data_IF_168446024967
#
_entry.id   IF_168446024967
#
_cell.length_a   1.000
_cell.length_b   1.000
_cell.length_c   1.000
_cell.angle_alpha   90.00
_cell.angle_beta   90.00
_cell.angle_gamma   90.00
#
_symmetry.space_group_name_H-M   'P 1'
#
loop_
_entity.id
_entity.type
_entity.pdbx_description
1 polymer ?
#
# COMPACT_ATOMS: atom_id res chain seq x y z
N UNK A 1 21.73 -0.46 -7.01
CA UNK A 1 20.42 -0.21 -5.99
C UNK A 1 19.20 -1.10 -5.76
N UNK A 2 19.16 -1.76 -4.07
CA UNK A 2 18.25 -2.30 -4.10
C UNK A 2 17.05 -1.16 -3.46
N UNK A 3 15.98 -1.74 -4.17
CA UNK A 3 15.05 -0.89 -3.75
C UNK A 3 13.25 -1.46 -4.58
N UNK A 4 12.27 -1.46 -3.72
CA UNK A 4 11.22 -1.68 -4.11
C UNK A 4 10.64 -0.28 -5.08
N UNK A 5 10.11 -0.95 -6.28
CA UNK A 5 9.68 0.16 -7.24
C UNK A 5 8.42 -0.41 -8.10
N UNK A 6 6.82 0.67 -7.26
CA UNK A 6 5.83 0.18 -8.74
C UNK A 6 5.99 0.79 -9.44
N UNK A 7 5.42 -0.07 -10.90
CA UNK A 7 5.23 0.81 -12.20
C UNK A 7 3.91 0.68 -12.26
N UNK A 8 3.33 1.77 -13.38
CA UNK A 8 1.93 1.55 -13.31
C UNK A 8 2.09 2.53 -14.80
N UNK A 9 0.90 2.31 -15.55
CA UNK A 9 0.87 3.36 -16.82
C UNK A 9 -0.13 4.58 -16.88
N UNK A 10 -0.94 4.78 -17.77
CA UNK A 10 -1.63 6.16 -17.68
C UNK A 10 -2.96 5.80 -17.40
N UNK A 11 -2.97 4.09 -16.95
CA UNK A 11 -4.25 3.33 -16.67
C UNK A 11 -4.78 3.64 -14.77
N UNK A 12 -3.38 4.08 -14.14
CA UNK A 12 -3.33 3.74 -12.99
C UNK A 12 -4.56 4.07 -12.02
N UNK A 13 -5.12 4.87 -12.60
CA UNK A 13 -6.65 5.91 -11.63
C UNK A 13 -7.57 4.71 -11.62
N UNK A 14 -7.73 3.86 -12.94
CA UNK A 14 -8.68 2.47 -12.99
C UNK A 14 -8.42 1.66 -11.93
N UNK A 15 -7.12 1.13 -11.97
CA UNK A 15 -6.52 0.40 -10.96
C UNK A 15 -6.49 0.58 -9.57
N UNK A 16 -6.61 1.86 -9.16
CA UNK A 16 -6.60 2.72 -8.02
C UNK A 16 -8.73 2.30 -7.34
N UNK A 17 -9.29 3.03 -8.53
CA UNK A 17 -10.87 2.90 -8.27
C UNK A 17 -11.53 1.37 -7.99
N UNK A 18 -10.43 0.33 -8.89
CA UNK A 18 -11.15 -1.36 -8.70
C UNK A 18 -10.68 -1.73 -7.72
N UNK A 19 -9.27 -1.26 -6.74
CA UNK A 19 -8.32 -2.06 -6.00
C UNK A 19 -8.48 -1.40 -4.58
N UNK A 20 -9.11 -0.37 -4.72
CA UNK A 20 -8.44 0.92 -3.68
C UNK A 20 -9.08 0.70 -2.64
N UNK A 21 -10.47 0.03 -2.29
CA UNK A 21 -10.92 -0.13 -0.64
C UNK A 21 -10.60 -1.69 -0.74
N UNK A 22 -10.27 -2.14 -1.51
CA UNK A 22 -9.82 -3.86 -1.31
C UNK A 22 -8.19 -4.32 -0.17
N UNK A 23 -7.53 -3.07 -0.88
CA UNK A 23 -6.15 -3.02 -0.16
C UNK A 23 -6.07 -1.76 0.70
N UNK A 24 -7.05 -1.30 1.19
CA UNK A 24 -6.82 -0.14 1.80
C UNK A 24 -6.83 0.89 1.49
N UNK A 25 -7.52 1.54 0.50
CA UNK A 25 -7.42 2.82 -0.08
C UNK A 25 -6.27 3.33 -0.32
N UNK A 26 -5.71 4.19 -0.89
CA UNK A 26 -5.06 5.26 -0.45
C UNK A 26 -5.32 5.98 0.37
N UNK A 27 -4.82 6.19 1.42
CA UNK A 27 -5.02 7.19 2.87
C UNK A 27 -4.63 8.29 2.34
N UNK A 28 -4.44 8.88 0.97
CA UNK A 28 -4.89 10.04 0.18
C UNK A 28 -6.08 10.97 1.09
N UNK A 29 -6.28 11.00 2.30
CA UNK A 29 -6.59 11.19 3.09
C UNK A 29 -7.97 12.75 2.79
N UNK A 30 -7.52 13.19 1.37
CA UNK A 30 -8.75 14.24 1.01
C UNK A 30 -8.23 14.32 -0.46
N UNK A 31 -9.73 14.24 -1.01
CA UNK A 31 -10.18 14.20 -2.41
C UNK A 31 -9.66 15.45 -3.13
N UNK A 32 -9.55 16.19 -2.72
CA UNK A 32 -8.03 17.32 -3.77
C UNK A 32 -6.77 16.87 -3.48
N UNK A 33 -6.69 16.50 -2.51
CA UNK A 33 -5.26 15.57 -3.25
C UNK A 33 -5.14 14.31 -4.26
N UNK A 34 -6.13 14.13 -4.11
CA UNK A 34 -6.12 12.82 -5.73
C UNK A 34 -6.25 13.63 -6.61
N UNK A 35 -6.97 14.88 -6.84
CA UNK A 35 -7.45 15.36 -8.06
C UNK A 35 -5.33 16.26 -8.14
N UNK A 36 -5.15 16.60 -7.45
CA UNK A 36 -4.12 17.43 -7.83
C UNK A 36 -3.22 16.61 -8.16
N UNK A 37 -2.97 15.38 -7.70
CA UNK A 37 -2.02 14.26 -8.10
C UNK A 37 -2.61 13.84 -9.28
N UNK A 38 -3.42 13.51 -9.81
CA UNK A 38 -3.70 13.05 -10.90
C UNK A 38 -3.50 14.08 -11.90
N UNK A 39 -3.82 15.77 -12.04
CA UNK A 39 -3.58 16.91 -12.73
C UNK A 39 -1.90 16.76 -12.75
N UNK A 40 -1.06 16.72 -11.94
CA UNK A 40 0.23 16.40 -11.96
C UNK A 40 1.10 15.23 -12.54
N UNK A 41 0.30 14.25 -12.71
CA UNK A 41 0.65 13.15 -13.27
C UNK A 41 0.14 13.46 -14.69
N UNK A 42 -1.06 13.57 -15.05
CA UNK A 42 -1.39 13.88 -16.45
C UNK A 42 -0.42 14.69 -17.27
N UNK A 43 -0.34 15.99 -16.40
CA UNK A 43 1.06 17.12 -17.25
C UNK A 43 2.48 16.81 -17.27
N UNK A 44 2.55 15.58 -16.77
CA UNK A 44 4.04 14.92 -16.57
C UNK A 44 5.06 15.08 -17.99
N UNK A 45 5.96 15.69 -18.36
CA UNK A 45 6.62 15.48 -19.94
C UNK A 45 7.83 14.37 -19.70
N UNK A 46 6.85 12.89 -20.06
CA UNK A 46 8.02 11.96 -20.58
C UNK A 46 9.52 12.17 -21.09
N UNK A 47 9.60 13.57 -21.19
CA UNK A 47 10.98 13.95 -21.84
C UNK A 47 11.73 14.59 -20.65
N UNK A 48 10.91 14.86 -19.73
CA UNK A 48 12.08 15.48 -18.25
C UNK A 48 12.40 14.15 -17.38
N UNK A 49 11.95 12.84 -17.64
CA UNK A 49 12.31 11.28 -17.18
C UNK A 49 12.02 11.61 -15.57
N UNK A 50 11.72 12.77 -15.01
CA UNK A 50 10.95 12.54 -13.59
C UNK A 50 9.74 13.71 -13.33
N UNK A 51 8.84 13.39 -12.77
CA UNK A 51 7.79 14.08 -12.34
C UNK A 51 7.87 14.31 -11.13
N UNK A 52 7.62 15.89 -9.93
CA UNK A 52 7.12 16.22 -8.51
C UNK A 52 5.99 16.27 -8.26
N UNK A 53 5.00 15.53 -7.52
CA UNK A 53 3.87 15.32 -6.70
C UNK A 53 3.37 15.81 -5.79
N UNK A 54 3.26 16.80 -5.68
CA UNK A 54 2.94 17.65 -4.59
C UNK A 54 1.61 17.38 -3.60
N UNK A 55 0.78 16.79 -4.18
CA UNK A 55 -0.69 15.77 -3.50
C UNK A 55 -0.11 14.76 -2.79
N UNK A 56 1.33 14.11 -3.01
CA UNK A 56 1.55 13.06 -2.02
C UNK A 56 2.62 14.00 -0.93
N UNK A 57 2.66 14.97 -1.10
CA UNK A 57 3.50 15.45 -0.23
C UNK A 57 2.20 16.49 1.34
N UNK A 58 1.34 16.75 0.87
CA UNK A 58 0.04 17.22 1.54
C UNK A 58 0.00 16.16 2.76
N UNK A 59 -0.33 14.65 1.46
CA UNK A 59 -0.78 13.70 2.40
C UNK A 59 -0.12 12.69 3.43
N UNK A 60 1.53 12.99 3.01
CA UNK A 60 2.54 12.24 3.85
C UNK A 60 3.55 13.39 3.98
N UNK A 61 3.32 14.39 5.09
CA UNK A 61 4.58 15.07 5.31
C UNK A 61 5.95 15.06 5.70
N UNK A 62 5.49 13.54 6.23
CA UNK A 62 6.41 12.66 6.95
C UNK A 62 7.62 12.18 6.16
N UNK A 63 7.33 11.80 4.71
CA UNK A 63 7.51 11.03 3.47
C UNK A 63 8.09 11.60 1.97
N UNK A 64 9.29 12.89 2.53
CA UNK A 64 9.46 13.48 1.36
C UNK A 64 10.24 12.93 0.26
N UNK A 65 10.55 11.43 0.21
CA UNK A 65 10.80 10.27 -0.91
C UNK A 65 10.14 10.14 -1.70
N UNK A 66 8.67 10.56 -1.37
CA UNK A 66 7.90 9.58 -2.24
C UNK A 66 7.25 10.52 -3.59
N UNK A 67 8.31 11.79 -3.48
CA UNK A 67 7.77 13.22 -4.41
C UNK A 67 8.27 13.21 -5.62
N UNK A 68 9.07 12.14 -5.81
CA UNK A 68 9.51 11.85 -7.44
C UNK A 68 9.31 10.70 -7.97
N UNK A 69 8.44 10.73 -8.90
CA UNK A 69 7.95 9.53 -9.53
C UNK A 69 8.85 9.92 -11.00
N UNK A 70 9.34 8.60 -11.55
CA UNK A 70 9.88 8.35 -13.20
C UNK A 70 8.83 8.72 -13.82
N UNK A 71 9.36 8.89 -15.17
CA UNK A 71 8.54 9.09 -16.26
C UNK A 71 8.86 8.85 -17.31
N UNK A 72 8.17 7.99 -18.73
CA UNK A 72 8.72 7.51 -19.54
C UNK A 72 7.81 7.45 -20.49
N UNK A 73 8.09 7.46 -22.20
CA UNK A 73 7.15 7.33 -22.96
C UNK A 73 6.67 5.53 -23.29
N UNK A 74 8.33 5.00 -22.99
CA UNK A 74 7.94 3.21 -23.21
C UNK A 74 8.49 2.98 -21.51
N UNK A 75 8.03 1.87 -21.58
CA UNK A 75 8.84 0.76 -20.40
C UNK A 75 9.97 0.95 -19.97
N UNK A 76 11.20 0.70 -21.01
CA UNK A 76 12.50 0.72 -21.69
C UNK A 76 12.79 1.96 -21.05
N UNK A 77 12.32 2.70 -21.32
CA UNK A 77 12.72 4.48 -20.92
C UNK A 77 12.01 4.72 -19.65
N UNK A 78 10.91 4.78 -19.11
CA UNK A 78 10.79 4.63 -17.56
C UNK A 78 11.56 3.80 -16.49
N UNK A 79 12.04 2.68 -17.07
CA UNK A 79 13.10 1.84 -16.32
C UNK A 79 14.54 2.27 -16.37
N UNK A 80 15.06 2.77 -17.21
CA UNK A 80 16.07 3.68 -17.11
C UNK A 80 16.07 4.35 -17.08
N UNK A 81 15.18 5.70 -16.97
CA UNK A 81 15.15 6.97 -15.79
C UNK A 81 15.06 6.47 -14.58
N UNK A 82 14.60 5.51 -13.60
CA UNK A 82 14.28 4.90 -12.55
C UNK A 82 15.64 4.22 -12.28
N UNK A 83 16.27 4.59 -12.97
CA UNK A 83 18.47 3.68 -12.80
C UNK A 83 18.54 2.30 -13.24
N UNK A 84 17.58 1.71 -13.88
CA UNK A 84 18.03 0.37 -14.31
C UNK A 84 18.81 0.66 -15.15
N UNK A 85 19.49 -0.70 -15.23
CA UNK A 85 20.36 -0.91 -16.36
C UNK A 85 20.68 -2.25 -16.81
N UNK A 86 21.88 -2.59 -17.71
CA UNK A 86 21.90 -4.37 -18.60
C UNK A 86 20.81 -5.64 -17.71
N UNK A 87 21.41 -6.42 -16.97
CA UNK A 87 20.16 -7.44 -17.11
C UNK A 87 19.44 -7.14 -15.50
N UNK A 88 19.02 -6.28 -14.91
CA UNK A 88 18.11 -5.57 -14.39
C UNK A 88 17.41 -4.90 -14.99
N UNK A 89 17.54 -4.35 -16.04
CA UNK A 89 16.05 -3.22 -16.79
C UNK A 89 15.81 -4.38 -17.92
N UNK A 90 16.55 -5.75 -18.53
CA UNK A 90 16.16 -6.58 -19.01
C UNK A 90 14.76 -7.26 -18.58
N UNK A 91 15.39 -7.55 -17.06
CA UNK A 91 14.72 -8.62 -16.34
C UNK A 91 12.82 -7.69 -16.03
N UNK A 92 13.74 -6.53 -15.72
CA UNK A 92 12.26 -5.90 -15.56
C UNK A 92 11.27 -5.79 -16.88
N UNK A 93 11.55 -5.54 -17.41
CA UNK A 93 10.88 -5.56 -18.65
C UNK A 93 10.22 -6.91 -19.19
N UNK A 94 11.11 -7.69 -19.01
CA UNK A 94 10.09 -9.12 -19.44
C UNK A 94 9.10 -9.66 -18.32
N UNK A 95 9.61 -9.10 -17.00
CA UNK A 95 8.46 -8.75 -16.23
C UNK A 95 7.27 -8.14 -16.35
N UNK A 96 7.43 -7.04 -16.75
CA UNK A 96 6.00 -6.26 -17.05
C UNK A 96 5.36 -7.30 -18.33
N UNK A 97 6.19 -7.70 -19.74
CA UNK A 97 5.86 -8.66 -20.34
C UNK A 97 5.01 -9.77 -20.30
N UNK A 98 5.40 -10.71 -19.54
CA UNK A 98 4.65 -11.99 -18.79
C UNK A 98 3.84 -11.37 -18.12
N UNK A 99 3.45 -10.08 -17.36
CA UNK A 99 2.53 -9.80 -16.68
C UNK A 99 0.97 -9.31 -17.45
N UNK A 100 1.37 -8.65 -18.79
CA UNK A 100 0.78 -8.15 -19.50
C UNK A 100 -0.22 -9.21 -20.46
N UNK A 101 0.84 -10.35 -20.20
CA UNK A 101 0.30 -12.25 -21.03
C UNK A 101 -0.41 -12.64 -19.84
N UNK A 102 -0.69 -12.26 -18.47
CA UNK A 102 -1.47 -12.61 -18.12
C UNK A 102 -2.72 -12.04 -17.67
N UNK A 103 -2.60 -10.96 -18.06
CA UNK A 103 -3.85 -10.10 -18.22
C UNK A 103 -4.69 -10.16 -19.75
N UNK A 104 -3.73 -10.47 -20.56
CA UNK A 104 -4.62 -10.91 -21.76
C UNK A 104 -5.20 -12.31 -21.91
N UNK A 105 -5.21 -13.59 -20.42
CA UNK A 105 -5.05 -14.68 -20.37
C UNK A 105 -6.40 -14.89 -19.68
N UNK A 106 -6.28 -13.72 -18.90
CA UNK A 106 -7.52 -13.29 -17.90
C UNK A 106 -6.82 -14.32 -16.65
N UNK A 107 -5.44 -14.81 -16.36
CA UNK A 107 -5.26 -15.51 -15.04
C UNK A 107 -3.84 -15.39 -14.60
N UNK A 108 -3.79 -14.90 -13.15
CA UNK A 108 -2.30 -14.27 -13.15
C UNK A 108 -1.81 -15.78 -12.30
N UNK A 109 -1.26 -16.66 -13.34
CA UNK A 109 -0.59 -17.96 -13.03
C UNK A 109 0.66 -17.75 -11.91
N UNK A 110 1.23 -16.65 -11.46
CA UNK A 110 1.97 -16.08 -10.93
C UNK A 110 2.06 -16.13 -9.23
N UNK A 111 0.70 -15.70 -8.90
CA UNK A 111 0.26 -14.83 -7.53
C UNK A 111 -1.53 -14.83 -7.30
N UNK A 112 -1.61 -15.64 -7.99
CA UNK A 112 -3.17 -15.94 -8.20
C UNK A 112 -4.29 -14.52 -7.92
N UNK A 113 -3.73 -13.26 -8.20
CA UNK A 113 -4.52 -12.22 -8.73
C UNK A 113 -6.04 -12.32 -9.25
N UNK A 114 -7.07 -11.46 -9.01
CA UNK A 114 -8.33 -11.89 -9.37
C UNK A 114 -8.51 -11.13 -10.75
N UNK A 115 -9.19 -11.73 -11.53
CA UNK A 115 -9.43 -11.45 -12.82
C UNK A 115 -9.96 -10.28 -13.31
N UNK A 116 -10.71 -9.46 -12.52
CA UNK A 116 -11.10 -8.45 -12.44
C UNK A 116 -9.99 -7.30 -12.23
N UNK A 117 -8.93 -8.06 -11.88
CA UNK A 117 -8.12 -6.68 -11.26
C UNK A 117 -6.79 -6.97 -12.22
N UNK A 118 -7.01 -7.55 -13.17
CA UNK A 118 -5.87 -7.70 -13.94
C UNK A 118 -6.20 -6.78 -15.01
N UNK A 119 -4.81 -5.93 -15.42
CA UNK A 119 -5.03 -4.40 -15.92
C UNK A 119 -3.83 -4.38 -16.26
N UNK A 120 -3.58 -4.95 -17.68
CA UNK A 120 -2.47 -4.68 -18.75
C UNK A 120 -1.75 -3.14 -18.27
N UNK A 121 -0.13 -3.32 -18.64
CA UNK A 121 0.64 -2.04 -18.52
C UNK A 121 0.74 -1.99 -19.96
N UNK A 122 0.25 -1.00 -20.63
CA UNK A 122 0.34 -1.36 -22.16
C UNK A 122 0.38 0.22 -22.83
N UNK A 123 -0.27 0.82 -21.40
CA UNK A 123 -0.55 2.80 -21.89
C UNK A 123 0.10 3.80 -21.50
N UNK A 124 1.39 4.00 -22.92
CA UNK A 124 1.85 5.34 -21.90
C UNK A 124 1.50 6.80 -22.21
N UNK A 125 1.94 7.73 -20.74
CA UNK A 125 2.91 7.73 -20.31
C UNK A 125 3.11 6.68 -19.31
N UNK A 126 4.33 5.76 -19.40
CA UNK A 126 4.73 4.73 -18.24
C UNK A 126 5.22 5.40 -16.65
N UNK A 127 4.80 5.40 -15.70
CA UNK A 127 5.27 5.57 -14.57
C UNK A 127 6.19 5.13 -13.68
N UNK A 128 6.97 5.51 -12.50
CA UNK A 128 7.70 4.36 -11.96
C UNK A 128 7.52 4.90 -10.19
N UNK A 129 6.86 4.59 -9.18
CA UNK A 129 6.59 5.28 -7.77
C UNK A 129 8.41 4.49 -7.01
N UNK A 130 9.45 5.33 -6.76
CA UNK A 130 10.13 4.36 -5.98
C UNK A 130 10.39 4.69 -4.31
N UNK A 131 10.10 3.14 -3.92
CA UNK A 131 10.72 3.58 -2.47
C UNK A 131 11.88 3.57 -2.13
N UNK A 132 12.38 5.15 -1.88
CA UNK A 132 13.86 5.07 -1.62
C UNK A 132 14.38 4.26 -0.56
N UNK A 133 15.80 4.25 -0.63
CA UNK A 133 16.73 3.47 -0.35
C UNK A 133 17.18 4.07 1.02
N UNK A 134 16.72 5.06 1.21
CA UNK A 134 16.84 5.72 2.76
C UNK A 134 15.88 5.22 3.41
N UNK A 135 15.08 4.81 3.23
CA UNK A 135 13.59 4.26 4.24
C UNK A 135 13.78 3.24 4.78
N UNK A 136 14.87 3.63 6.50
CA UNK A 136 15.07 2.80 7.46
C UNK A 136 14.11 3.46 8.31
N UNK A 137 12.94 3.62 7.81
CA UNK A 137 11.53 3.92 8.72
C UNK A 137 10.07 4.03 8.22
N UNK A 138 10.35 3.04 6.96
CA UNK A 138 9.18 2.60 5.92
C UNK A 138 8.06 2.53 6.74
N UNK A 139 6.87 2.40 6.67
CA UNK A 139 5.94 2.67 6.99
C UNK A 139 5.35 1.49 7.98
N UNK A 140 5.33 1.38 8.67
CA UNK A 140 5.65 -0.36 9.51
C UNK A 140 5.06 -0.87 9.04
N UNK A 141 5.33 -2.31 9.05
CA UNK A 141 4.47 -3.06 8.74
C UNK A 141 3.75 -3.93 9.84
N UNK A 142 2.10 -3.50 10.02
CA UNK A 142 1.57 -3.96 11.04
C UNK A 142 1.18 -5.53 10.89
N UNK A 143 1.57 -6.18 11.52
CA UNK A 143 0.98 -7.68 11.60
C UNK A 143 -0.36 -7.95 11.90
N UNK A 144 -1.29 -8.79 10.94
CA UNK A 144 -2.80 -8.58 11.06
C UNK A 144 -3.09 -10.16 12.33
N UNK A 145 -1.43 -10.55 12.50
CA UNK A 145 -1.75 -11.27 13.83
C UNK A 145 -1.61 -10.78 15.54
N UNK A 146 -2.22 -11.91 16.19
CA UNK A 146 -2.01 -11.10 17.32
C UNK A 146 -3.06 -12.32 18.06
N UNK A 147 -3.63 -11.39 19.97
CA UNK A 147 -3.44 -12.58 20.66
C UNK A 147 -5.20 -12.29 20.31
N UNK A 148 -6.36 -13.83 20.48
CA UNK A 148 -7.75 -13.36 20.24
C UNK A 148 -8.00 -12.62 21.68
N UNK A 149 -8.72 -11.77 21.81
CA UNK A 149 -9.74 -11.06 22.82
C UNK A 149 -10.98 -11.02 23.02
N UNK A 150 -11.80 -11.03 24.10
CA UNK A 150 -13.30 -10.43 24.30
C UNK A 150 -13.61 -8.83 23.96
N UNK A 151 -14.73 -8.97 24.05
CA UNK A 151 -15.51 -7.15 23.85
C UNK A 151 -14.22 -6.26 25.21
N UNK A 152 -13.85 -6.81 26.24
CA UNK A 152 -13.40 -6.26 27.37
C UNK A 152 -11.89 -6.01 26.93
N UNK A 153 -10.82 -6.73 25.80
CA UNK A 153 -9.65 -7.02 25.74
C UNK A 153 -9.02 -7.96 26.84
N UNK A 154 -9.50 -8.84 26.92
CA UNK A 154 -9.05 -9.74 28.11
C UNK A 154 -8.29 -10.85 27.19
N UNK A 155 -7.53 -11.60 27.54
CA UNK A 155 -7.16 -12.72 25.82
C UNK A 155 -7.70 -13.62 26.77
N UNK A 156 -8.20 -14.79 25.23
CA UNK A 156 -8.52 -16.01 25.37
C UNK A 156 -7.72 -17.16 24.94
N UNK A 157 -7.83 -18.19 25.83
CA UNK A 157 -6.75 -19.58 24.93
C UNK A 157 -7.20 -19.57 23.88
N UNK A 158 -6.19 -20.72 23.89
CA UNK A 158 -6.56 -20.99 22.37
C UNK A 158 -7.50 -21.69 21.40
N UNK A 159 -8.36 -22.43 22.30
CA UNK A 159 -9.76 -22.77 22.13
C UNK A 159 -10.90 -21.06 22.03
N UNK A 160 -10.60 -20.56 22.55
CA UNK A 160 -11.37 -19.24 22.53
C UNK A 160 -12.63 -19.48 23.10
N UNK A 161 -12.55 -20.25 24.01
CA UNK A 161 -13.82 -20.72 25.65
C UNK A 161 -13.14 -20.19 26.76
N UNK A 162 -12.68 -19.93 27.02
CA UNK A 162 -11.79 -19.44 28.45
C UNK A 162 -11.36 -18.06 28.24
N UNK A 163 -11.41 -17.14 29.03
CA UNK A 163 -10.28 -16.07 29.43
C UNK A 163 -8.79 -16.75 30.35
N UNK A 164 -8.20 -15.71 29.45
CA UNK A 164 -6.62 -15.79 30.73
C UNK A 164 -6.74 -14.66 31.94
N UNK A 165 -6.80 -15.09 33.19
CA UNK A 165 -7.45 -13.90 34.29
C UNK A 165 -5.98 -13.19 34.37
N UNK A 166 -6.28 -11.98 34.12
CA UNK A 166 -5.26 -11.03 34.40
C UNK A 166 -4.55 -10.42 33.28
N UNK A 167 -4.49 -11.04 32.07
CA UNK A 167 -4.22 -10.52 30.70
C UNK A 167 -5.22 -9.85 30.01
N UNK A 168 -4.28 -9.08 29.31
CA UNK A 168 -5.14 -8.08 28.37
C UNK A 168 -4.44 -8.09 27.23
N UNK A 169 -5.19 -7.67 26.05
CA UNK A 169 -3.99 -7.22 24.75
C UNK A 169 -4.76 -6.52 24.21
N UNK A 170 -4.22 -5.25 23.77
CA UNK A 170 -4.79 -4.01 22.83
C UNK A 170 -3.73 -3.06 21.75
N UNK A 171 -5.00 -2.86 20.82
CA UNK A 171 -4.23 -2.25 19.41
C UNK A 171 -3.38 -3.07 19.12
N UNK A 172 -1.99 -2.75 18.36
CA UNK A 172 -1.64 -3.81 17.38
C UNK A 172 -1.39 -5.14 18.18
N UNK A 173 -1.40 -5.31 19.50
CA UNK A 173 -1.40 -6.84 19.69
C UNK A 173 -2.31 -7.77 19.88
N UNK A 174 -3.51 -6.94 19.73
CA UNK A 174 -4.48 -8.15 19.51
C UNK A 174 -4.53 -8.02 18.11
N UNK A 175 -5.38 -9.55 18.05
CA UNK A 175 -5.62 -10.17 16.35
C UNK A 175 -7.25 -9.58 16.03
N UNK A 176 -7.62 -10.14 15.19
CA UNK A 176 -9.09 -10.52 14.27
C UNK A 176 -9.40 -9.03 14.15
N UNK A 177 -8.58 -7.88 14.60
CA UNK A 177 -9.33 -7.09 14.03
C UNK A 177 -10.00 -6.63 12.73
N UNK A 178 -8.86 -6.91 11.89
CA UNK A 178 -9.09 -6.57 10.30
C UNK A 178 -9.28 -7.63 9.75
N UNK A 179 -9.44 -8.70 10.12
CA UNK A 179 -9.70 -9.97 9.59
C UNK A 179 -8.46 -10.24 8.74
N UNK A 180 -8.98 -10.72 7.53
CA UNK A 180 -7.66 -11.15 6.85
C UNK A 180 -6.90 -10.31 5.96
N UNK A 181 -7.35 -8.89 5.84
CA UNK A 181 -7.01 -8.04 5.06
C UNK A 181 -7.04 -6.77 6.26
N UNK A 182 -6.12 -5.72 5.83
CA UNK A 182 -5.54 -4.88 6.58
C UNK A 182 -6.41 -3.23 6.19
N UNK A 183 -7.68 -3.45 6.14
CA UNK A 183 -8.57 -2.04 5.90
C UNK A 183 -8.91 -0.90 6.59
N UNK A 184 -8.17 -0.07 6.23
CA UNK A 184 -7.89 1.41 6.90
C UNK A 184 -9.06 1.99 6.52
N UNK A 185 -10.37 2.37 6.63
CA UNK A 185 -10.85 3.44 5.83
C UNK A 185 -10.83 4.92 6.10
N UNK A 186 -9.80 5.15 7.08
CA UNK A 186 -9.28 6.59 7.76
C UNK A 186 -8.26 6.42 8.30
N UNK A 187 -7.90 7.59 7.82
CA UNK A 187 -6.27 8.06 8.40
C UNK A 187 -6.62 7.97 9.74
N UNK A 188 -5.62 7.53 10.63
CA UNK A 188 -4.67 7.19 12.06
C UNK A 188 -6.03 6.38 12.78
N UNK A 189 -6.51 5.79 12.14
CA UNK A 189 -7.98 4.44 12.34
C UNK A 189 -6.89 3.37 13.49
N UNK A 190 -5.71 3.30 13.04
CA UNK A 190 -4.48 2.42 14.10
C UNK A 190 -4.69 2.45 15.30
N UNK A 191 -4.30 4.17 15.16
CA UNK A 191 -3.40 5.07 16.12
C UNK A 191 -4.91 5.26 17.40
N UNK A 192 -6.37 5.65 16.70
CA UNK A 192 -7.62 5.70 17.38
C UNK A 192 -7.77 4.32 18.29
N UNK A 193 -7.94 3.18 17.44
CA UNK A 193 -8.11 2.22 18.07
C UNK A 193 -6.97 1.63 19.26
N UNK A 194 -6.37 1.87 18.81
CA UNK A 194 -4.83 1.76 20.35
C UNK A 194 -5.12 2.43 21.40
N UNK A 195 -5.80 3.72 21.34
CA UNK A 195 -6.36 4.33 22.02
C UNK A 195 -7.12 4.08 22.82
N UNK A 196 -8.22 4.07 22.25
CA UNK A 196 -9.38 3.50 22.11
C UNK A 196 -9.79 2.04 23.27
N UNK A 197 -8.79 0.53 22.65
CA UNK A 197 -8.41 -0.15 23.21
C UNK A 197 -7.78 -0.28 24.48
N UNK A 198 -6.93 0.53 24.96
CA UNK A 198 -6.31 0.54 25.48
C UNK A 198 -6.69 1.02 26.78
N UNK A 199 -7.86 2.17 26.92
CA UNK A 199 -9.06 2.58 27.74
C UNK A 199 -9.65 2.33 28.02
N UNK A 200 -10.20 1.20 27.48
CA UNK A 200 -11.44 0.19 28.03
C UNK A 200 -10.75 -0.70 28.80
N UNK A 201 -9.73 -1.46 27.62
CA UNK A 201 -9.35 -2.47 28.98
C UNK A 201 -8.62 -1.68 29.92
N UNK A 202 -7.99 -0.93 30.34
CA UNK A 202 -7.52 -0.64 31.80
C UNK A 202 -8.96 0.15 32.26
N UNK A 203 -9.42 0.63 31.70
CA UNK A 203 -11.05 1.12 32.68
C UNK A 203 -11.86 -0.32 33.44
N UNK A 204 -11.97 -1.80 32.77
CA UNK A 204 -12.27 -2.68 33.09
C UNK A 204 -11.18 -3.69 33.85
N UNK A 205 -9.64 -3.93 33.79
CA UNK A 205 -8.85 -4.22 34.73
C UNK A 205 -8.83 -3.38 36.14
N UNK A 206 -8.86 -1.95 35.91
CA UNK A 206 -9.16 -1.06 37.13
C UNK A 206 -10.76 -1.95 38.38
N UNK A 207 -11.45 -2.81 37.58
CA UNK A 207 -12.96 -3.02 38.77
C UNK A 207 -12.80 -4.32 38.31
N UNK A 208 -11.93 -5.02 37.97
CA UNK A 208 -11.83 -6.35 37.94
C UNK A 208 -10.88 -6.86 39.20
#
# INVERSE_FOLDING_TARGET
MVGNFAIMDKKYMQYIQKAGLDHGAPNWGFPEGIEEFQQEMESADPAAGTVKVRGLEIANRSMPFMNDIFVGSTVEEVLANAGLTGDALEAAKASVERYNQMCADGVDADFGKKADLLIPIDEAPFYIATQGTQNLYGPGLNTLAGLCVNGNYQVLTASKNAVIPGLFAVGNCMGERYGNAYNCPSAGNNMGNAMTSGRVAGKFAARS
#
